data_IF_557084517961
#
_entry.id   IF_557084517961
#
_cell.length_a   1.000
_cell.length_b   1.000
_cell.length_c   1.000
_cell.angle_alpha   90.00
_cell.angle_beta   90.00
_cell.angle_gamma   90.00
#
_symmetry.space_group_name_H-M   'P 1'
#
loop_
_entity.id
_entity.type
_entity.pdbx_description
1 polymer ?
#
# COMPACT_ATOMS: atom_id res chain seq x y z
N UNK A 1 6.70 -5.64 16.91
CA UNK A 1 8.08 -4.94 16.46
C UNK A 1 8.22 -3.70 17.67
N UNK A 2 9.15 -3.61 18.01
CA UNK A 2 9.57 -2.90 19.37
C UNK A 2 9.02 -0.94 19.09
N UNK A 3 9.41 0.23 19.76
CA UNK A 3 9.13 1.59 19.80
C UNK A 3 10.14 1.72 18.78
N UNK A 4 11.29 1.55 19.22
CA UNK A 4 12.27 2.22 18.33
C UNK A 4 12.22 1.68 16.82
N UNK A 5 12.37 0.68 16.77
CA UNK A 5 12.16 0.16 15.26
C UNK A 5 10.81 0.86 14.92
N UNK A 6 9.84 0.49 15.32
CA UNK A 6 8.39 1.68 14.62
C UNK A 6 9.21 3.07 14.63
N UNK A 7 9.87 3.74 15.51
CA UNK A 7 9.97 5.23 14.64
C UNK A 7 10.85 4.84 13.84
N UNK A 8 12.17 4.36 13.51
CA UNK A 8 12.76 4.33 12.25
C UNK A 8 12.19 3.77 11.29
N UNK A 9 11.18 2.85 11.12
CA UNK A 9 10.58 2.69 10.05
C UNK A 9 9.78 3.75 9.25
N UNK A 10 8.81 4.45 10.08
CA UNK A 10 8.52 5.46 9.98
C UNK A 10 9.39 6.77 9.25
N UNK A 11 10.51 7.30 10.10
CA UNK A 11 11.10 7.83 9.55
C UNK A 11 11.30 7.63 8.11
N UNK A 12 12.18 6.70 8.00
CA UNK A 12 13.02 5.55 7.08
C UNK A 12 11.35 6.03 5.61
N UNK A 13 10.54 5.97 6.04
CA UNK A 13 9.30 6.16 4.87
C UNK A 13 8.97 7.23 4.92
N UNK A 14 8.93 8.63 5.76
CA UNK A 14 8.82 9.91 5.73
C UNK A 14 9.62 10.56 5.06
N UNK A 15 11.13 9.74 5.26
CA UNK A 15 12.28 10.40 4.21
C UNK A 15 12.39 10.19 3.04
N UNK A 16 11.91 8.88 2.22
CA UNK A 16 11.62 8.38 1.00
C UNK A 16 10.97 9.15 -0.51
N UNK A 17 11.31 9.74 -0.77
CA UNK A 17 11.45 10.33 -2.25
C UNK A 17 10.56 9.76 -2.93
N UNK A 18 11.06 8.60 -3.51
CA UNK A 18 9.93 7.36 -4.71
C UNK A 18 8.47 7.06 -3.67
N UNK A 19 8.53 7.04 -1.71
CA UNK A 19 7.12 6.63 -1.14
C UNK A 19 6.45 8.13 -1.21
N UNK A 20 6.81 9.60 -1.12
CA UNK A 20 6.49 10.72 -0.91
C UNK A 20 5.69 10.86 -2.50
N UNK A 21 6.37 10.72 -3.49
CA UNK A 21 5.54 10.58 -4.97
C UNK A 21 4.71 10.14 -4.92
N UNK A 22 4.87 9.12 -4.71
CA UNK A 22 3.57 7.76 -4.53
C UNK A 22 2.65 8.20 -4.25
N UNK A 23 2.65 8.59 -2.78
CA UNK A 23 1.21 9.13 -2.07
C UNK A 23 0.98 10.47 -2.42
N UNK A 24 1.74 11.17 -3.05
CA UNK A 24 1.35 12.78 -3.69
C UNK A 24 0.40 12.24 -4.63
N UNK A 25 0.53 11.35 -5.46
CA UNK A 25 -0.38 10.63 -6.75
C UNK A 25 -1.31 10.07 -6.34
N UNK A 26 -1.55 9.00 -4.95
CA UNK A 26 -2.24 8.41 -4.47
C UNK A 26 -3.80 9.64 -3.88
N UNK A 27 -2.97 10.90 -3.55
CA UNK A 27 -4.26 12.04 -2.92
C UNK A 27 -4.47 12.75 -4.36
N UNK A 28 -3.67 12.66 -5.45
CA UNK A 28 -4.66 13.08 -6.70
C UNK A 28 -5.59 12.52 -7.29
N UNK A 29 -5.53 11.13 -7.08
CA UNK A 29 -6.56 9.95 -7.18
C UNK A 29 -7.91 10.10 -6.67
N UNK A 30 -7.70 10.96 -5.63
CA UNK A 30 -9.41 11.33 -4.90
C UNK A 30 -8.80 10.52 -3.53
N UNK A 31 -7.22 9.97 -2.72
CA UNK A 31 -7.01 9.36 -1.55
C UNK A 31 -7.28 10.40 -0.43
N UNK A 32 -7.58 10.83 0.59
CA UNK A 32 -7.88 11.49 1.63
C UNK A 32 -5.90 11.09 2.82
N UNK A 33 -5.68 12.29 3.47
CA UNK A 33 -4.47 12.27 3.79
C UNK A 33 -5.09 11.42 5.24
N UNK A 34 -4.01 10.61 5.86
CA UNK A 34 -4.00 10.01 7.20
C UNK A 34 -3.66 11.17 8.35
N UNK A 35 -4.94 11.45 9.09
CA UNK A 35 -4.64 12.26 10.16
C UNK A 35 -4.76 11.47 11.36
N UNK A 36 -4.18 10.32 11.16
CA UNK A 36 -4.21 9.59 12.50
C UNK A 36 -2.20 9.82 12.94
N UNK A 37 -2.41 9.02 14.14
CA UNK A 37 -0.87 8.90 14.58
C UNK A 37 0.29 8.07 13.34
N UNK A 38 1.43 8.49 13.32
CA UNK A 38 2.06 7.73 12.06
C UNK A 38 1.96 6.30 12.04
N UNK A 39 2.01 5.77 13.30
CA UNK A 39 2.29 4.21 13.86
C UNK A 39 0.95 3.60 13.52
N UNK A 40 0.10 4.78 13.15
CA UNK A 40 -1.36 4.12 13.06
C UNK A 40 -1.39 2.78 11.72
N UNK A 41 -2.02 1.92 11.65
CA UNK A 41 -1.23 0.66 10.65
C UNK A 41 0.03 0.21 10.36
N UNK A 42 0.67 0.67 11.51
CA UNK A 42 2.12 0.64 11.01
C UNK A 42 2.46 -0.90 10.97
N UNK A 43 2.19 -1.53 11.53
CA UNK A 43 2.40 -3.17 12.34
C UNK A 43 1.89 -3.67 10.32
N UNK A 44 0.40 -3.63 9.76
CA UNK A 44 0.10 -4.17 8.74
C UNK A 44 1.35 -3.76 7.51
N UNK A 45 1.83 -3.04 7.89
CA UNK A 45 3.04 -1.96 6.35
C UNK A 45 3.59 -2.78 6.82
N UNK A 46 4.10 -3.15 8.11
CA UNK A 46 5.40 -3.89 8.40
C UNK A 46 5.33 -5.48 8.25
N UNK A 47 4.30 -5.95 8.25
CA UNK A 47 3.36 -7.02 7.85
C UNK A 47 3.76 -7.63 6.46
N UNK A 48 3.11 -6.16 5.63
CA UNK A 48 3.19 -6.65 3.94
C UNK A 48 4.87 -6.27 3.58
N UNK A 49 5.31 -5.91 4.14
CA UNK A 49 6.87 -5.70 3.64
C UNK A 49 7.52 -7.42 3.92
N UNK A 50 7.44 -8.08 5.18
CA UNK A 50 8.03 -8.93 5.85
C UNK A 50 7.44 -10.06 4.95
N UNK A 51 6.23 -10.37 4.50
CA UNK A 51 5.72 -11.28 3.93
C UNK A 51 6.31 -11.24 2.08
N UNK A 52 6.47 -9.78 1.70
CA UNK A 52 7.41 -10.01 0.33
C UNK A 52 8.71 -10.25 0.54
N UNK A 53 9.28 -10.77 2.12
CA UNK A 53 10.85 -10.66 1.47
C UNK A 53 11.25 -9.32 1.97
N UNK A 54 10.87 -8.29 1.66
CA UNK A 54 11.33 -6.97 1.63
C UNK A 54 11.86 -6.35 3.67
N UNK A 55 12.87 -6.23 3.25
CA UNK A 55 13.71 -5.79 5.08
C UNK A 55 14.12 -4.28 5.38
N UNK A 56 13.80 -3.66 4.09
CA UNK A 56 14.49 -2.14 3.94
C UNK A 56 13.44 -1.56 3.62
N UNK A 57 12.99 0.26 3.48
CA UNK A 57 12.45 0.92 2.62
C UNK A 57 12.81 0.90 1.39
N UNK A 58 14.29 0.76 1.42
CA UNK A 58 14.81 0.89 0.13
C UNK A 58 14.37 -0.47 -1.00
N UNK A 59 14.12 -1.35 -0.34
CA UNK A 59 13.43 -2.19 -1.26
C UNK A 59 12.02 -2.35 -1.92
N UNK A 60 11.59 -1.57 -0.73
CA UNK A 60 10.06 -1.31 -0.80
C UNK A 60 10.30 -0.47 -2.46
N UNK A 61 11.37 0.81 -2.41
CA UNK A 61 11.77 2.14 -3.55
C UNK A 61 11.60 1.30 -4.81
N UNK A 62 12.63 0.01 -4.58
CA UNK A 62 12.80 -0.46 -6.07
C UNK A 62 11.18 -0.95 -6.47
N UNK A 63 10.50 -1.55 -5.97
CA UNK A 63 8.71 -2.34 -5.94
C UNK A 63 8.48 -1.25 -7.06
N UNK A 64 8.47 0.01 -6.06
CA UNK A 64 7.81 1.20 -6.83
C UNK A 64 8.37 1.99 -7.47
N UNK A 65 10.01 1.62 -7.96
CA UNK A 65 10.24 2.52 -8.83
C UNK A 65 10.04 1.80 -10.47
N UNK A 66 9.83 -0.15 -10.60
CA UNK A 66 10.18 -0.55 -11.50
C UNK A 66 8.07 -0.52 -11.65
N UNK A 67 7.17 -0.20 -11.37
CA UNK A 67 6.26 -0.03 -11.63
C UNK A 67 4.93 1.02 -11.30
N UNK A 68 6.72 2.53 -11.70
CA UNK A 68 5.94 3.50 -11.20
C UNK A 68 4.71 4.32 -12.20
N UNK A 69 4.71 3.75 -13.88
CA UNK A 69 3.81 4.23 -14.37
C UNK A 69 2.17 3.39 -14.28
N UNK A 70 2.38 2.01 -13.74
CA UNK A 70 1.22 0.96 -13.83
C UNK A 70 0.52 1.35 -12.24
N UNK A 71 1.51 2.07 -11.25
CA UNK A 71 0.86 1.96 -10.16
C UNK A 71 -0.05 3.58 -9.67
N UNK A 72 0.00 4.39 -10.62
CA UNK A 72 -1.48 5.19 -10.14
C UNK A 72 -2.34 4.91 -11.23
N UNK A 73 -2.02 4.33 -12.55
CA UNK A 73 -3.57 3.56 -12.58
C UNK A 73 -4.31 2.52 -11.41
N UNK A 74 -3.09 1.67 -11.02
CA UNK A 74 -3.89 0.69 -10.02
C UNK A 74 -4.35 1.55 -8.63
N UNK A 75 -3.48 2.84 -8.41
CA UNK A 75 -4.64 3.32 -7.15
C UNK A 75 -5.60 4.01 -7.67
N UNK A 76 -5.73 4.15 -9.07
CA UNK A 76 -7.21 4.93 -9.65
C UNK A 76 -8.42 3.75 -9.65
N UNK A 77 -7.57 2.44 -9.68
CA UNK A 77 -8.71 1.79 -10.07
C UNK A 77 -8.99 1.35 -8.48
N UNK A 78 -8.09 1.20 -7.63
CA UNK A 78 -8.66 0.78 -6.03
C UNK A 78 -9.72 1.78 -5.48
N UNK A 79 -8.90 3.51 -5.40
CA UNK A 79 -9.98 4.38 -5.46
C UNK A 79 -11.32 4.38 -6.05
N UNK A 80 -11.13 3.85 -7.24
CA UNK A 80 -12.33 3.80 -8.05
C UNK A 80 -13.62 4.77 -8.02
N UNK A 81 -14.65 4.94 -8.29
CA UNK A 81 -15.51 6.55 -8.27
C UNK A 81 -16.25 6.13 -6.96
N UNK A 82 -15.87 6.15 -6.10
CA UNK A 82 -16.34 6.31 -4.75
C UNK A 82 -16.22 8.25 -3.93
N UNK A 83 -17.62 8.68 -5.07
CA UNK A 83 -17.66 9.63 -5.10
C UNK A 83 -18.40 10.20 -3.17
N UNK A 84 -17.57 11.18 -2.46
CA UNK A 84 -18.16 11.28 -1.02
C UNK A 84 -17.70 10.50 -0.21
N UNK A 85 -17.19 8.94 -0.47
CA UNK A 85 -16.21 8.63 0.75
C UNK A 85 -14.80 9.12 0.95
N UNK A 86 -14.56 8.91 1.80
CA UNK A 86 -13.21 9.73 2.38
C UNK A 86 -12.10 8.41 2.65
N UNK A 87 -11.86 7.95 1.70
CA UNK A 87 -10.80 6.80 2.36
C UNK A 87 -9.34 7.62 3.03
N UNK A 88 -8.55 7.38 3.73
CA UNK A 88 -7.48 8.08 4.51
C UNK A 88 -6.56 6.64 4.21
N UNK A 89 -5.17 7.37 3.68
CA UNK A 89 -4.01 6.54 3.58
C UNK A 89 -2.81 7.44 4.01
N UNK A 90 -1.76 6.22 4.63
CA UNK A 90 -0.71 7.13 4.82
C UNK A 90 0.41 6.63 3.71
N UNK A 91 1.85 7.31 3.74
CA UNK A 91 2.88 7.09 2.75
C UNK A 91 3.39 5.20 3.21
N UNK A 92 3.51 4.93 4.10
CA UNK A 92 3.19 3.66 4.46
C UNK A 92 2.02 3.04 3.78
N UNK A 93 1.47 2.95 4.14
CA UNK A 93 -0.12 2.09 3.35
C UNK A 93 0.13 2.60 1.41
N UNK A 94 0.72 2.85 0.92
CA UNK A 94 0.72 3.55 -0.31
C UNK A 94 2.14 2.66 -0.80
N UNK A 95 3.15 2.67 0.13
CA UNK A 95 4.28 1.51 -0.33
C UNK A 95 3.66 -0.28 -0.21
N UNK A 96 2.81 -0.39 0.85
CA UNK A 96 2.44 -2.04 1.05
C UNK A 96 1.08 -1.48 -0.31
N UNK A 97 0.90 -0.99 -0.96
CA UNK A 97 -0.17 -1.13 -1.90
C UNK A 97 0.77 -1.34 -3.09
N UNK A 98 1.90 -0.53 -3.11
CA UNK A 98 2.98 -0.83 -4.26
C UNK A 98 3.42 -2.50 -4.20
N UNK A 99 3.78 -3.06 -2.90
CA UNK A 99 4.35 -4.35 -2.42
C UNK A 99 3.07 -5.43 -3.58
N UNK A 100 2.18 -5.18 -2.73
CA UNK A 100 0.65 -5.77 -3.05
C UNK A 100 0.91 -6.09 -4.53
N UNK A 101 0.98 -5.27 -5.24
CA UNK A 101 1.25 -4.71 -6.55
C UNK A 101 1.82 -5.45 -7.65
N UNK A 102 2.78 -5.36 -7.02
CA UNK A 102 4.16 -6.96 -7.36
C UNK A 102 4.11 -8.35 -7.18
N UNK A 103 3.33 -8.52 -6.39
CA UNK A 103 3.73 -9.66 -5.84
C UNK A 103 1.60 -10.38 -5.54
N UNK A 104 1.24 -10.36 -6.36
CA UNK A 104 -0.56 -10.25 -6.06
C UNK A 104 -0.72 -11.92 -5.45
N UNK A 105 0.36 -12.71 -5.93
CA UNK A 105 -0.03 -14.61 -5.45
C UNK A 105 0.63 -14.20 -4.13
N UNK A 106 1.06 -14.05 -3.19
CA UNK A 106 1.57 -13.58 -1.99
C UNK A 106 0.40 -13.08 -0.96
N UNK A 107 -0.34 -12.20 -1.52
CA UNK A 107 -1.20 -11.28 -1.31
C UNK A 107 -2.63 -11.62 -1.24
N UNK A 108 -3.57 -13.15 -1.57
CA UNK A 108 -4.36 -13.59 -1.04
C UNK A 108 -5.21 -12.26 -0.49
N UNK A 109 -6.48 -12.77 -0.85
CA UNK A 109 -8.18 -12.03 0.00
C UNK A 109 -7.41 -12.47 1.84
N UNK A 110 -7.92 -13.90 1.55
CA UNK A 110 -7.48 -14.52 3.07
C UNK A 110 -5.58 -13.97 3.65
N UNK A 111 -4.70 -13.92 3.14
CA UNK A 111 -3.63 -13.48 3.58
C UNK A 111 -3.82 -12.19 4.42
N UNK A 112 -4.32 -11.03 3.44
CA UNK A 112 -4.42 -9.85 4.10
C UNK A 112 -5.67 -9.47 5.40
N UNK A 113 -6.94 -10.48 4.86
CA UNK A 113 -7.48 -10.89 6.28
C UNK A 113 -6.51 -10.99 7.58
N UNK A 114 -5.75 -11.96 7.13
CA UNK A 114 -4.86 -12.86 8.53
C UNK A 114 -3.95 -11.09 8.82
N UNK A 115 -3.21 -10.64 8.16
CA UNK A 115 -2.72 -9.42 8.11
C UNK A 115 -3.64 -8.29 9.08
N UNK A 116 -4.65 -8.80 9.26
CA UNK A 116 -5.48 -7.74 10.03
C UNK A 116 -6.23 -6.39 8.83
N UNK A 117 -6.15 -6.52 7.62
CA UNK A 117 -7.12 -5.64 6.73
C UNK A 117 -8.57 -5.80 6.89
N UNK A 118 -8.92 -4.63 6.59
CA UNK A 118 -10.40 -4.61 6.83
C UNK A 118 -10.94 -5.04 5.48
N UNK A 119 -12.25 -5.82 5.55
CA UNK A 119 -12.49 -6.23 4.22
C UNK A 119 -13.08 -5.59 2.89
N UNK A 120 -13.45 -4.28 3.15
CA UNK A 120 -13.44 -3.33 2.22
C UNK A 120 -12.10 -2.68 1.41
N UNK A 121 -11.45 -2.72 2.07
CA UNK A 121 -9.54 -2.17 1.26
C UNK A 121 -9.34 -3.25 0.56
N UNK A 122 -9.36 -4.67 0.83
CA UNK A 122 -9.43 -6.07 0.23
C UNK A 122 -9.96 -6.18 -0.86
N UNK A 123 -10.93 -6.08 -0.82
CA UNK A 123 -12.10 -5.69 -1.90
C UNK A 123 -11.92 -4.98 -2.99
N UNK A 124 -11.25 -4.19 -2.95
CA UNK A 124 -11.06 -3.02 -3.71
C UNK A 124 -9.79 -3.57 -4.18
N UNK A 125 -8.66 -3.89 -3.62
CA UNK A 125 -7.35 -4.42 -3.79
C UNK A 125 -7.26 -5.18 -4.61
N UNK A 126 -8.28 -6.19 -4.63
CA UNK A 126 -8.23 -7.51 -5.28
C UNK A 126 -8.92 -6.89 -6.73
N UNK A 127 -9.90 -5.90 -6.72
CA UNK A 127 -11.01 -5.85 -7.85
C UNK A 127 -9.80 -4.99 -8.87
N UNK A 128 -8.94 -3.94 -8.06
CA UNK A 128 -7.95 -3.42 -8.84
C UNK A 128 -6.86 -4.24 -9.54
N UNK A 129 -6.17 -5.09 -8.70
CA UNK A 129 -5.19 -6.13 -9.39
C UNK A 129 -5.98 -7.20 -10.15
N UNK A 130 -7.19 -7.43 -10.44
CA UNK A 130 -7.72 -8.24 -11.37
C UNK A 130 -7.65 -7.43 -12.78
N UNK A 131 -8.22 -6.16 -12.69
CA UNK A 131 -8.34 -4.78 -13.58
C UNK A 131 -6.97 -4.70 -14.31
N UNK A 132 -5.85 -4.90 -13.57
CA UNK A 132 -4.66 -4.51 -13.61
C UNK A 132 -4.22 -6.14 -14.66
N UNK A 133 -5.05 -7.09 -14.42
CA UNK A 133 -4.41 -7.94 -15.27
C UNK A 133 -3.35 -8.90 -14.55
N UNK A 134 -2.99 -8.72 -13.18
CA UNK A 134 -2.62 -9.17 -11.94
C UNK A 134 -2.79 -10.82 -11.74
N UNK A 135 -4.26 -10.60 -11.13
CA UNK A 135 -4.48 -11.95 -10.71
C UNK A 135 -5.71 -12.21 -11.74
N UNK A 136 -6.42 -13.52 -12.08
CA UNK A 136 -7.27 -14.53 -12.62
C UNK A 136 -8.14 -14.49 -12.00
N UNK A 137 -9.71 -14.11 -12.71
CA UNK A 137 -10.67 -13.97 -12.10
C UNK A 137 -10.92 -15.50 -11.67
N UNK A 138 -11.45 -15.78 -10.70
CA UNK A 138 -12.26 -17.23 -10.29
C UNK A 138 -13.25 -17.62 -10.66
#
# INVERSE_FOLDING_TARGET
MNLEEKKKLISDIEASDPVNDLYAKAIKVGFWHEQRDPSYKLEQVAACMAAAGISTVSEGEQVIARYSDELEAFMKSVYGDRVGYRWEVSPGFIMALAIIYDQPDVFTAERLEEMGWDGDPITQVRGALHSAGRVQKD
#
